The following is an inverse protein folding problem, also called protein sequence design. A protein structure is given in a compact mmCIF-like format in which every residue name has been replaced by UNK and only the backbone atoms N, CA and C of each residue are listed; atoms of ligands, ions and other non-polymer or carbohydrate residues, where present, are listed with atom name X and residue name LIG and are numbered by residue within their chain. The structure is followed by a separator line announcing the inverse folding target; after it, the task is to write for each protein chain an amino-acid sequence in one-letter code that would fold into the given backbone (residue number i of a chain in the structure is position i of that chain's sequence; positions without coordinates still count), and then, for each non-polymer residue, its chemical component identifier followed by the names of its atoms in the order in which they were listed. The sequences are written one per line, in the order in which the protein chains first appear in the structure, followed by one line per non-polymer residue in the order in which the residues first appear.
data_IF_546215768891
#
_entry.id   IF_546215768891
#
_cell.length_a   1.000
_cell.length_b   1.000
_cell.length_c   1.000
_cell.angle_alpha   90.00
_cell.angle_beta   90.00
_cell.angle_gamma   90.00
#
_symmetry.space_group_name_H-M   'P 1'
#
loop_
_entity.id
_entity.type
_entity.pdbx_description
1 polymer ?
#
# COMPACT_ATOMS: atom_id res chain seq x y z
N UNK A 1 -32.96 1.98 -10.80
CA UNK A 1 -31.44 1.47 -11.62
C UNK A 1 -31.10 -0.43 -9.82
N UNK A 2 -31.41 -1.27 -11.19
CA UNK A 2 -30.42 -2.61 -10.25
C UNK A 2 -29.90 -3.23 -11.17
N UNK A 3 -29.36 -3.89 -10.60
CA UNK A 3 -28.22 -5.25 -10.95
C UNK A 3 -28.46 -6.35 -10.93
N UNK A 4 -29.05 -6.84 -11.64
CA UNK A 4 -29.11 -8.45 -11.33
C UNK A 4 -27.75 -9.08 -11.14
N UNK A 5 -28.16 -10.50 -10.08
CA UNK A 5 -26.30 -11.11 -10.39
C UNK A 5 -26.67 -12.72 -10.59
N UNK A 6 -26.51 -13.45 -11.24
CA UNK A 6 -26.90 -14.71 -11.46
C UNK A 6 -26.46 -15.10 -9.81
N UNK A 7 -26.87 -16.77 -9.91
CA UNK A 7 -26.33 -17.47 -8.50
C UNK A 7 -24.68 -18.21 -8.33
N UNK A 8 -24.01 -17.07 -7.72
CA UNK A 8 -22.53 -17.64 -7.85
C UNK A 8 -21.99 -16.64 -8.31
N UNK A 9 -22.37 -15.37 -8.88
CA UNK A 9 -21.64 -14.30 -9.73
C UNK A 9 -21.13 -13.36 -8.62
N UNK A 10 -19.80 -12.71 -8.82
CA UNK A 10 -18.78 -12.12 -8.39
C UNK A 10 -18.78 -11.02 -8.63
N UNK A 11 -18.79 -9.75 -7.95
CA UNK A 11 -17.64 -8.26 -8.52
C UNK A 11 -16.86 -8.22 -7.74
N UNK A 12 -15.88 -7.68 -8.59
CA UNK A 12 -14.71 -6.89 -7.91
C UNK A 12 -15.08 -5.78 -7.15
N UNK A 13 -14.84 -5.71 -5.89
CA UNK A 13 -15.23 -4.30 -5.33
C UNK A 13 -14.25 -3.76 -4.81
N UNK A 14 -12.75 -4.60 -4.73
CA UNK A 14 -11.42 -4.05 -3.97
C UNK A 14 -10.11 -4.24 -4.34
N UNK A 15 -9.00 -3.29 -4.70
CA UNK A 15 -7.60 -4.20 -5.18
C UNK A 15 -6.79 -3.44 -3.48
N UNK A 16 -6.49 -4.47 -3.56
CA UNK A 16 -5.51 -4.51 -2.10
C UNK A 16 -3.56 -4.11 -2.52
N UNK A 17 -3.24 -3.31 -3.14
CA UNK A 17 -1.82 -3.38 -3.67
C UNK A 17 -1.14 -3.89 -2.43
N UNK A 18 -0.09 -4.60 -2.54
CA UNK A 18 0.98 -4.86 -1.52
C UNK A 18 2.43 -4.06 -2.06
N UNK A 19 3.21 -4.09 -1.41
CA UNK A 19 4.58 -2.58 -1.79
C UNK A 19 5.34 -3.68 -1.30
N UNK A 20 6.93 -3.61 -1.74
CA UNK A 20 8.14 -4.19 -1.13
C UNK A 20 8.47 -2.67 -0.38
N UNK A 21 9.16 -3.05 0.51
CA UNK A 21 9.62 -1.45 1.71
C UNK A 21 10.51 -0.77 0.13
N UNK A 22 11.87 -1.38 -0.65
CA UNK A 22 12.14 -0.33 -1.51
C UNK A 22 11.42 0.28 -2.43
N UNK A 23 10.21 -0.31 -3.01
CA UNK A 23 9.70 0.31 -4.08
C UNK A 23 8.67 1.62 -3.01
N UNK A 24 8.32 1.29 -1.88
CA UNK A 24 7.48 2.42 -1.21
C UNK A 24 8.33 3.49 -0.79
N UNK A 25 9.54 3.42 -0.74
CA UNK A 25 10.74 4.35 -0.64
C UNK A 25 11.16 5.41 -2.17
N UNK A 26 11.15 4.45 -3.01
CA UNK A 26 10.83 5.27 -4.12
C UNK A 26 9.76 6.23 -4.28
N UNK A 27 8.91 5.65 -4.04
CA UNK A 27 7.49 6.63 -4.38
C UNK A 27 7.27 7.65 -3.49
N UNK A 28 7.69 7.48 -1.92
CA UNK A 28 8.19 8.61 -1.01
C UNK A 28 9.19 9.40 -1.67
N UNK A 29 10.16 9.30 -2.57
CA UNK A 29 11.11 9.93 -2.85
C UNK A 29 10.52 10.89 -4.20
N UNK A 30 10.15 10.14 -4.85
CA UNK A 30 9.07 10.95 -5.76
C UNK A 30 8.46 11.81 -5.37
N UNK A 31 7.43 11.38 -4.37
CA UNK A 31 6.74 12.72 -3.85
C UNK A 31 7.64 13.50 -2.79
N UNK A 32 8.64 14.25 -2.80
CA UNK A 32 9.37 14.95 -2.20
C UNK A 32 9.25 14.38 -0.67
N UNK A 33 9.29 13.37 -0.33
CA UNK A 33 9.65 12.62 1.10
C UNK A 33 10.93 11.95 1.35
N UNK A 34 11.60 11.94 2.21
CA UNK A 34 12.29 10.35 2.83
C UNK A 34 11.61 10.08 3.80
N UNK A 35 12.15 8.70 3.47
CA UNK A 35 12.27 7.41 4.67
C UNK A 35 12.81 7.99 5.78
N UNK A 36 12.17 8.21 7.17
CA UNK A 36 13.09 8.74 8.32
C UNK A 36 13.71 7.29 9.27
N UNK A 37 13.00 6.59 9.08
CA UNK A 37 12.29 5.10 9.97
C UNK A 37 11.47 4.34 9.38
N UNK A 38 11.85 3.04 9.87
CA UNK A 38 10.71 2.04 8.94
C UNK A 38 10.88 0.63 10.14
N UNK A 39 9.89 0.36 10.47
CA UNK A 39 9.87 -0.90 11.61
C UNK A 39 8.75 -1.88 10.68
N UNK A 40 9.28 -2.92 11.36
CA UNK A 40 8.46 -4.78 10.83
C UNK A 40 8.18 -5.78 11.61
N UNK A 41 7.06 -5.93 11.79
CA UNK A 41 7.40 -7.25 12.47
C UNK A 41 8.87 -8.38 12.04
N UNK A 42 8.72 -9.45 13.14
CA UNK A 42 9.87 -10.02 13.04
C UNK A 42 9.95 -10.75 11.24
N UNK A 43 9.01 -11.48 10.94
CA UNK A 43 8.59 -11.60 9.46
C UNK A 43 8.31 -11.01 8.36
N UNK A 44 8.23 -9.79 8.49
CA UNK A 44 8.29 -8.99 7.58
C UNK A 44 7.06 -8.46 6.92
N UNK A 45 6.19 -9.00 7.43
CA UNK A 45 4.87 -9.04 6.56
C UNK A 45 4.20 -7.58 6.60
N UNK A 46 4.41 -6.83 7.59
CA UNK A 46 3.84 -5.48 7.84
C UNK A 46 4.87 -4.64 7.92
N UNK A 47 4.99 -3.20 7.47
CA UNK A 47 6.06 -1.86 7.62
C UNK A 47 4.98 -0.84 8.04
N UNK A 48 5.64 -0.52 9.35
CA UNK A 48 4.99 1.15 9.48
C UNK A 48 6.56 1.83 9.05
N UNK A 49 6.35 3.10 8.06
CA UNK A 49 6.94 4.17 7.79
C UNK A 49 7.04 5.43 8.26
N UNK A 50 8.15 5.66 9.22
CA UNK A 50 7.65 7.35 9.34
C UNK A 50 8.56 8.63 8.09
N UNK A 51 7.70 9.24 7.55
CA UNK A 51 8.83 9.78 6.49
C UNK A 51 8.63 11.18 6.85
N UNK A 52 10.01 12.17 6.01
CA UNK A 52 9.99 13.40 7.00
C UNK A 52 9.68 14.63 5.04
N UNK A 53 9.01 15.65 4.68
CA UNK A 53 9.12 16.55 3.94
C UNK A 53 10.78 16.56 3.29
N UNK A 54 11.28 16.41 2.14
CA UNK A 54 12.90 16.62 1.68
C UNK A 54 12.43 18.17 2.04
N UNK A 55 13.64 18.67 2.44
CA UNK A 55 13.42 20.08 2.36
C UNK A 55 14.50 20.73 1.19
#
# INVERSE_FOLDING_TARGET
GGRSFAEGERIHTENSHKYRLDDFDRMLRAAGFFVQQSWTDPQQWFAMVLARPAG
#
